data_IF_032343410873
#
_entry.id   IF_032343410873
#
_cell.length_a   1.000
_cell.length_b   1.000
_cell.length_c   1.000
_cell.angle_alpha   90.00
_cell.angle_beta   90.00
_cell.angle_gamma   90.00
#
_symmetry.space_group_name_H-M   'P 1'
#
loop_
_entity.id
_entity.type
_entity.pdbx_description
1 polymer ?
#
# COMPACT_ATOMS: atom_id res chain seq x y z
N UNK A 1 -15.14 -1.74 -1.75
CA UNK A 1 -13.98 -2.46 -2.73
C UNK A 1 -12.45 -2.11 -2.25
N UNK A 2 -12.56 -1.46 -0.96
CA UNK A 2 -11.22 -1.30 -0.54
C UNK A 2 -10.58 -2.38 0.28
N UNK A 3 -11.49 -3.15 0.86
CA UNK A 3 -11.41 -4.31 1.85
C UNK A 3 -11.32 -5.77 0.74
N UNK A 4 -10.99 -5.49 -0.44
CA UNK A 4 -10.96 -6.14 -1.04
C UNK A 4 -9.10 -6.27 -1.86
N UNK A 5 -8.44 -4.74 -1.48
CA UNK A 5 -7.06 -5.01 -2.06
C UNK A 5 -6.16 -4.89 -0.93
N UNK A 6 -6.98 -4.90 0.44
CA UNK A 6 -6.36 -5.29 1.76
C UNK A 6 -6.31 -7.09 2.14
N UNK A 7 -7.58 -7.31 1.71
CA UNK A 7 -7.85 -9.11 1.82
C UNK A 7 -6.31 -9.63 0.96
N UNK A 8 -6.46 -8.82 -0.63
CA UNK A 8 -5.22 -9.51 -1.51
C UNK A 8 -3.99 -9.61 -0.96
N UNK A 9 -3.48 -8.24 -0.27
CA UNK A 9 -2.41 -7.92 0.43
C UNK A 9 -1.94 -9.25 0.91
N UNK A 10 -2.78 -9.39 1.82
CA UNK A 10 -2.48 -10.60 2.73
C UNK A 10 -2.49 -12.08 2.05
N UNK A 11 -2.84 -12.09 0.66
CA UNK A 11 -3.34 -13.46 0.01
C UNK A 11 -1.61 -13.23 -1.08
N UNK A 12 -1.13 -12.10 -1.29
CA UNK A 12 0.24 -12.40 -1.52
C UNK A 12 1.58 -12.75 -0.96
N UNK A 13 1.28 -12.33 0.47
CA UNK A 13 2.42 -12.45 1.35
C UNK A 13 2.26 -13.86 1.98
N UNK A 14 0.84 -13.98 1.86
CA UNK A 14 0.43 -15.60 2.21
C UNK A 14 1.33 -16.92 1.02
N UNK A 15 1.06 -16.74 -0.34
CA UNK A 15 1.82 -17.26 -1.53
C UNK A 15 3.04 -16.93 -1.01
N UNK A 16 3.89 -15.71 -1.46
CA UNK A 16 5.11 -15.60 -0.93
C UNK A 16 5.69 -16.50 0.00
N UNK A 17 4.85 -16.38 1.19
CA UNK A 17 6.03 -17.15 2.18
C UNK A 17 6.03 -18.57 2.02
N UNK A 18 4.83 -19.29 1.35
CA UNK A 18 4.11 -20.31 0.74
C UNK A 18 5.22 -20.91 0.06
N UNK A 19 5.70 -20.05 -1.35
CA UNK A 19 6.98 -20.25 -1.84
C UNK A 19 8.41 -20.08 -1.74
N UNK A 20 8.71 -19.55 -0.29
CA UNK A 20 9.82 -19.73 0.33
C UNK A 20 9.94 -20.42 1.05
N UNK A 21 9.22 -20.52 1.90
CA UNK A 21 9.09 -21.60 2.62
C UNK A 21 8.46 -23.03 3.14
N UNK A 22 7.41 -23.05 1.55
CA UNK A 22 6.63 -24.27 2.08
C UNK A 22 5.40 -24.22 2.98
N UNK A 23 5.69 -23.68 3.49
CA UNK A 23 4.07 -23.21 4.41
C UNK A 23 3.05 -22.03 4.07
N UNK A 24 1.70 -22.28 4.23
CA UNK A 24 0.25 -21.49 3.77
C UNK A 24 -0.07 -21.11 5.48
N UNK A 25 0.79 -19.72 5.66
CA UNK A 25 0.59 -19.33 7.25
C UNK A 25 -1.04 -19.02 7.55
N UNK A 26 -1.33 -18.48 6.55
CA UNK A 26 -3.16 -18.64 6.69
C UNK A 26 -3.78 -19.72 6.14
N UNK A 27 -3.30 -19.89 5.48
CA UNK A 27 -4.04 -21.66 4.59
C UNK A 27 -3.86 -21.44 3.25
N UNK A 28 -4.09 -22.49 2.96
CA UNK A 28 -3.68 -22.89 1.31
C UNK A 28 -4.45 -22.28 0.69
N UNK A 29 -5.87 -22.63 1.11
CA UNK A 29 -7.62 -22.09 0.44
C UNK A 29 -7.60 -21.08 0.91
N UNK A 30 -6.73 -19.83 1.45
CA UNK A 30 -6.82 -18.40 2.26
C UNK A 30 -6.87 -17.55 0.65
N UNK A 31 -7.94 -16.83 0.37
CA UNK A 31 -8.41 -16.15 -0.61
C UNK A 31 -9.26 -14.91 0.13
N UNK A 32 -9.37 -13.92 -0.96
CA UNK A 32 -9.86 -12.04 -0.96
C UNK A 32 -12.22 -12.74 -0.56
N UNK A 33 -12.64 -13.91 -0.61
CA UNK A 33 -13.18 -14.27 -0.77
C UNK A 33 -14.01 -14.36 1.18
N UNK A 34 -13.06 -15.42 1.30
CA UNK A 34 -13.18 -15.90 3.03
C UNK A 34 -12.43 -14.79 3.69
N UNK A 35 -11.83 -13.63 3.25
CA UNK A 35 -10.84 -13.31 4.16
C UNK A 35 -11.70 -12.48 4.92
N UNK A 36 -11.57 -11.59 6.43
CA UNK A 36 -12.27 -10.89 6.93
C UNK A 36 -12.20 -9.51 5.70
N UNK A 37 -13.19 -8.39 6.31
CA UNK A 37 -13.99 -7.43 5.81
C UNK A 37 -13.26 -6.13 6.32
N UNK A 38 -13.19 -6.34 7.35
CA UNK A 38 -12.85 -5.33 8.49
C UNK A 38 -11.11 -5.12 8.62
N UNK A 39 -10.56 -4.00 8.35
CA UNK A 39 -9.45 -3.51 8.66
C UNK A 39 -8.53 -4.29 9.72
N UNK A 40 -9.02 -3.56 11.11
CA UNK A 40 -8.72 -4.43 12.46
C UNK A 40 -8.68 -6.32 12.33
N UNK A 41 -9.78 -6.54 12.15
CA UNK A 41 -9.85 -7.89 11.85
C UNK A 41 -8.88 -8.28 11.02
N UNK A 42 -8.10 -8.41 9.44
CA UNK A 42 -7.30 -8.15 8.89
C UNK A 42 -5.95 -8.10 9.43
N UNK A 43 -6.08 -6.85 10.18
CA UNK A 43 -4.71 -6.82 10.90
C UNK A 43 -4.34 -8.20 12.32
N UNK A 44 -5.24 -8.14 12.64
CA UNK A 44 -5.01 -9.17 14.19
C UNK A 44 -4.78 -10.68 13.19
N UNK A 45 -5.39 -11.00 12.12
CA UNK A 45 -5.71 -12.39 11.57
C UNK A 45 -4.12 -12.09 11.12
N UNK A 46 -2.87 -11.06 10.44
CA UNK A 46 -1.80 -11.61 10.21
C UNK A 46 -1.19 -11.29 11.10
N UNK A 47 -0.97 -10.39 12.53
CA UNK A 47 -0.49 -10.73 13.74
C UNK A 47 -0.41 -12.20 14.04
N UNK A 48 -1.70 -13.01 14.14
CA UNK A 48 -1.85 -13.80 14.79
C UNK A 48 -1.39 -14.90 13.83
N UNK A 49 -1.07 -15.07 12.79
CA UNK A 49 -0.70 -16.36 11.82
C UNK A 49 0.36 -15.90 11.13
N UNK A 50 1.40 -14.27 10.42
CA UNK A 50 1.65 -14.60 9.65
C UNK A 50 3.04 -14.83 10.34
N UNK A 51 4.19 -15.50 10.22
CA UNK A 51 5.72 -15.39 10.49
C UNK A 51 6.80 -13.87 10.51
N UNK A 52 6.13 -13.21 11.86
CA UNK A 52 6.74 -11.81 11.32
C UNK A 52 8.36 -11.25 10.91
N UNK A 53 8.78 -12.38 11.57
CA UNK A 53 10.66 -12.87 11.36
C UNK A 53 10.60 -13.23 9.91
N UNK A 54 9.98 -13.63 8.82
CA UNK A 54 9.86 -14.08 8.00
C UNK A 54 9.15 -12.92 6.66
N UNK A 55 8.48 -11.79 7.10
CA UNK A 55 7.95 -10.92 6.37
C UNK A 55 8.70 -10.29 5.42
N UNK A 56 8.18 -10.38 4.17
CA UNK A 56 9.07 -9.69 2.81
C UNK A 56 8.95 -8.30 3.32
N UNK A 57 9.85 -6.91 2.65
CA UNK A 57 9.69 -6.02 3.12
C UNK A 57 8.60 -5.79 1.63
N UNK A 58 7.73 -5.09 1.80
CA UNK A 58 6.75 -4.70 0.69
C UNK A 58 7.01 -3.12 0.25
N UNK A 59 6.64 -3.10 -0.86
CA UNK A 59 6.84 -1.90 -1.71
C UNK A 59 4.87 -1.62 -1.80
N UNK A 60 4.24 -0.45 -1.68
CA UNK A 60 2.81 -0.14 -2.26
C UNK A 60 2.95 0.69 -3.06
N UNK A 61 2.39 0.13 -3.87
CA UNK A 61 1.43 1.49 -5.03
C UNK A 61 0.33 2.12 -5.64
N UNK A 62 -0.11 3.27 -5.00
CA UNK A 62 -1.59 3.39 -4.88
C UNK A 62 -1.75 5.24 -5.38
N UNK A 63 -2.77 5.41 -6.58
CA UNK A 63 -3.38 6.85 -6.92
C UNK A 63 -4.21 6.92 -6.52
N UNK A 64 -4.97 6.37 -5.45
CA UNK A 64 -6.09 6.54 -5.01
C UNK A 64 -6.87 6.64 -3.52
N UNK A 65 -6.18 7.52 -2.91
CA UNK A 65 -6.29 7.53 -1.26
C UNK A 65 -6.78 8.65 -0.94
N UNK A 66 -8.28 9.14 -1.06
CA UNK A 66 -8.65 10.38 -0.29
C UNK A 66 -9.39 10.14 0.40
N UNK A 67 -9.02 11.06 1.41
CA UNK A 67 -10.02 11.49 2.23
C UNK A 67 -11.11 12.70 2.93
N UNK A 68 -11.80 13.01 2.37
CA UNK A 68 -12.89 14.54 2.86
C UNK A 68 -13.55 14.36 4.71
N UNK A 69 -13.43 15.84 4.89
CA UNK A 69 -14.11 15.90 5.60
C UNK A 69 -15.24 15.82 5.20
N UNK A 70 -16.69 15.06 6.23
CA UNK A 70 -17.79 15.26 5.99
C UNK A 70 -18.84 16.66 6.18
N UNK A 71 -19.76 16.94 6.14
CA UNK A 71 -20.32 18.14 6.26
C UNK A 71 -20.43 18.76 7.31
N UNK A 72 -20.21 18.15 8.90
CA UNK A 72 -20.74 17.88 10.48
C UNK A 72 -19.28 18.44 10.47
N UNK A 73 -18.08 18.51 9.45
CA UNK A 73 -17.02 18.62 10.52
C UNK A 73 -16.14 17.71 10.86
N UNK A 74 -17.17 16.77 11.65
CA UNK A 74 -16.67 15.57 12.50
C UNK A 74 -15.93 14.64 12.02
N UNK A 75 -16.39 14.17 11.15
CA UNK A 75 -16.48 12.84 10.40
C UNK A 75 -15.62 12.68 9.26
N UNK A 76 -14.36 11.62 9.05
CA UNK A 76 -13.56 11.31 7.62
C UNK A 76 -14.21 10.45 6.95
N UNK A 77 -14.87 11.09 5.81
CA UNK A 77 -15.31 10.05 4.57
C UNK A 77 -14.15 9.60 3.68
N UNK A 78 -13.91 8.61 4.02
CA UNK A 78 -12.41 7.82 3.35
C UNK A 78 -13.52 7.49 2.10
N UNK A 79 -12.72 7.93 1.20
CA UNK A 79 -12.57 7.70 -0.38
C UNK A 79 -11.21 6.69 -0.69
N UNK A 80 -11.02 6.41 -2.00
CA UNK A 80 -10.29 6.11 -2.62
C UNK A 80 -9.88 4.12 -2.12
N UNK A 81 -10.15 3.85 -3.13
CA UNK A 81 -9.88 2.20 -3.53
C UNK A 81 -8.18 1.63 -2.78
N UNK A 82 -7.13 2.70 -2.50
CA UNK A 82 -5.86 2.26 -2.03
C UNK A 82 -5.13 2.63 -0.82
N UNK A 83 -6.57 3.11 -0.58
CA UNK A 83 -6.02 4.07 1.31
C UNK A 83 -5.71 2.41 2.15
N UNK A 84 -6.89 1.78 1.94
CA UNK A 84 -7.07 0.71 3.36
C UNK A 84 -5.47 0.11 3.17
N UNK A 85 -5.35 -0.78 1.76
CA UNK A 85 -4.19 -1.88 1.92
C UNK A 85 -2.95 -0.76 2.01
N UNK A 86 -2.86 0.68 1.61
CA UNK A 86 -1.78 1.14 1.97
C UNK A 86 -1.05 1.40 3.41
N UNK A 87 -2.23 1.56 4.34
CA UNK A 87 -2.58 1.81 5.84
C UNK A 87 -2.06 0.41 6.31
N UNK A 88 -2.86 -0.75 5.62
CA UNK A 88 -2.39 -2.17 6.44
C UNK A 88 -1.00 -2.45 5.83
N UNK A 89 0.02 -1.90 4.75
CA UNK A 89 1.01 -2.31 4.47
C UNK A 89 2.07 -1.75 5.48
N UNK A 90 1.17 -0.32 5.73
CA UNK A 90 2.66 0.37 7.02
C UNK A 90 2.20 -0.47 8.28
N UNK A 91 1.21 -0.86 8.91
CA UNK A 91 1.28 -1.82 9.73
C UNK A 91 1.27 -2.87 9.89
N UNK A 92 1.70 -3.81 9.25
CA UNK A 92 2.76 -5.04 8.96
C UNK A 92 4.30 -4.74 9.15
N UNK A 93 4.46 -3.73 8.54
CA UNK A 93 5.76 -2.81 8.72
C UNK A 93 6.00 -3.06 10.06
N UNK A 94 4.93 -2.00 10.35
CA UNK A 94 5.49 -1.83 12.19
C UNK A 94 5.32 -2.96 12.60
N UNK A 95 4.84 -4.02 12.51
CA UNK A 95 4.40 -5.45 12.90
C UNK A 95 5.55 -6.36 13.12
N UNK A 96 6.44 -6.17 11.90
CA UNK A 96 7.36 -7.51 11.56
C UNK A 96 9.01 -6.13 11.30
N UNK A 97 8.37 -4.91 11.93
CA UNK A 97 9.83 -4.26 12.01
C UNK A 97 10.63 -3.72 10.58
N UNK A 98 9.82 -4.53 9.39
CA UNK A 98 10.13 -3.96 7.87
C UNK A 98 9.61 -2.82 7.51
N UNK A 99 11.04 -1.82 6.42
CA UNK A 99 10.63 -0.84 6.32
C UNK A 99 9.85 -0.86 5.31
N UNK A 100 8.62 -1.33 5.13
CA UNK A 100 7.65 -1.22 3.89
C UNK A 100 7.71 0.44 3.20
N UNK A 101 7.48 0.90 1.98
CA UNK A 101 7.51 1.91 1.49
C UNK A 101 6.10 1.92 0.54
N UNK A 102 5.46 3.06 1.05
CA UNK A 102 4.46 3.83 0.39
C UNK A 102 4.30 4.76 -1.14
N UNK A 103 4.49 4.25 -1.97
CA UNK A 103 4.42 5.06 -3.39
C UNK A 103 2.75 6.02 -3.85
N UNK A 104 2.98 6.87 -3.74
CA UNK A 104 1.54 7.47 -4.01
C UNK A 104 1.92 8.16 -5.48
N UNK A 105 0.95 7.80 -6.70
CA UNK A 105 1.35 8.50 -7.86
C UNK A 105 0.38 9.31 -8.62
N UNK A 106 0.29 10.37 -8.82
CA UNK A 106 -0.43 10.90 -9.24
C UNK A 106 -1.13 10.83 -10.92
N UNK A 107 -2.72 10.82 -10.53
CA UNK A 107 -3.93 10.22 -11.57
C UNK A 107 -4.48 11.30 -11.91
N UNK A 108 -4.16 12.71 -11.73
CA UNK A 108 -5.20 13.60 -11.39
C UNK A 108 -5.52 13.97 -13.24
N UNK A 109 -4.29 13.57 -14.25
CA UNK A 109 -4.73 13.87 -15.80
C UNK A 109 -5.42 12.55 -16.37
N UNK A 110 -5.88 11.52 -15.50
CA UNK A 110 -7.21 10.30 -15.92
C UNK A 110 -8.01 10.20 -16.11
N UNK A 111 -9.12 9.40 -16.45
CA UNK A 111 -10.44 9.35 -16.64
C UNK A 111 -11.44 9.77 -15.60
N UNK A 112 -10.74 10.48 -14.54
CA UNK A 112 -11.45 10.58 -13.15
C UNK A 112 -10.89 11.74 -12.52
N UNK A 113 -11.67 12.70 -12.37
CA UNK A 113 -11.73 14.07 -11.74
C UNK A 113 -10.75 13.54 -10.22
N UNK A 114 -9.76 14.24 -9.99
CA UNK A 114 -8.74 13.40 -9.18
C UNK A 114 -7.73 14.84 -8.72
N UNK A 115 -7.53 15.23 -7.25
CA UNK A 115 -6.84 16.46 -6.90
C UNK A 115 -5.32 15.99 -7.51
N UNK A 116 -4.55 17.02 -8.26
CA UNK A 116 -2.99 17.06 -8.58
C UNK A 116 -2.41 16.70 -6.68
N UNK A 117 -0.99 16.36 -7.38
CA UNK A 117 -0.14 16.03 -6.57
C UNK A 117 0.72 16.89 -6.51
N UNK A 118 0.96 17.97 -7.63
CA UNK A 118 2.03 19.00 -8.23
C UNK A 118 1.42 20.31 -7.69
N UNK A 119 0.31 20.48 -6.96
CA UNK A 119 0.11 21.53 -6.42
C UNK A 119 0.69 21.53 -4.83
N UNK A 120 1.17 20.87 -4.56
CA UNK A 120 1.55 20.67 -2.74
C UNK A 120 0.66 20.00 -2.09
N UNK A 121 -0.78 20.19 -2.48
CA UNK A 121 -1.65 20.58 -1.76
C UNK A 121 -2.05 18.65 -1.66
N UNK A 122 -1.17 17.88 -0.69
CA UNK A 122 -1.91 16.31 -0.43
C UNK A 122 -3.23 16.34 0.61
N UNK A 123 -4.26 16.93 -0.58
CA UNK A 123 -5.78 17.05 0.50
C UNK A 123 -6.10 15.49 -0.31
N UNK A 124 -6.68 15.39 1.20
CA UNK A 124 -7.52 13.97 1.19
C UNK A 124 -6.24 13.08 1.80
N UNK A 125 -5.19 13.19 1.96
CA UNK A 125 -4.39 12.27 2.39
C UNK A 125 -4.27 12.10 4.63
N UNK A 126 -4.95 13.46 4.64
CA UNK A 126 -4.23 14.27 6.15
C UNK A 126 -5.66 13.43 6.70
N UNK A 127 -5.65 12.62 7.10
CA UNK A 127 -6.73 12.03 8.18
C UNK A 127 -6.17 11.73 9.54
N UNK A 128 -6.99 12.48 10.66
CA UNK A 128 -5.65 12.56 11.56
C UNK A 128 -6.18 11.06 12.27
N UNK A 129 -7.47 10.41 12.31
CA UNK A 129 -7.30 9.01 12.63
C UNK A 129 -7.05 7.55 11.64
N UNK A 130 -6.38 8.18 10.91
CA UNK A 130 -5.75 6.92 10.04
C UNK A 130 -4.75 7.65 8.94
N UNK A 131 -4.10 8.33 9.57
CA UNK A 131 -2.71 9.04 9.15
C UNK A 131 -2.02 8.25 8.34
N UNK A 132 -1.92 8.18 7.15
CA UNK A 132 -1.03 7.35 5.91
C UNK A 132 0.17 7.99 5.74
N UNK A 133 1.04 7.68 5.96
CA UNK A 133 2.58 7.99 5.88
C UNK A 133 2.85 7.64 4.15
N UNK A 134 3.60 8.61 3.59
CA UNK A 134 3.84 8.61 2.23
C UNK A 134 5.42 8.51 2.24
N UNK A 135 5.88 7.69 1.65
CA UNK A 135 7.37 7.65 1.26
C UNK A 135 7.96 8.24 -0.05
N UNK A 136 7.45 8.34 -1.11
CA UNK A 136 7.41 8.65 -2.26
C UNK A 136 6.04 8.73 -3.05
N UNK A 137 6.52 10.34 -3.83
CA UNK A 137 5.29 11.32 -4.50
C UNK A 137 5.94 11.24 -5.88
N UNK A 138 5.09 10.83 -6.78
CA UNK A 138 5.16 10.93 -8.24
C UNK A 138 4.06 11.45 -8.77
N UNK A 139 4.38 13.09 -9.12
CA UNK A 139 3.57 14.48 -9.53
C UNK A 139 3.77 13.82 -11.14
N UNK A 140 4.26 13.55 -11.58
CA UNK A 140 5.04 13.52 -12.73
C UNK A 140 4.15 12.31 -13.53
N UNK A 141 2.93 11.86 -12.43
CA UNK A 141 2.16 10.51 -12.75
C UNK A 141 2.42 8.96 -12.99
N UNK A 142 1.83 8.73 -14.19
CA UNK A 142 2.42 7.38 -14.71
C UNK A 142 3.40 6.86 -15.69
N UNK A 143 3.73 8.08 -16.10
CA UNK A 143 5.14 7.69 -16.68
C UNK A 143 5.92 8.47 -15.84
N UNK A 144 5.83 9.01 -15.01
CA UNK A 144 7.26 9.48 -14.46
C UNK A 144 7.33 7.94 -13.46
N UNK A 145 6.12 7.40 -12.66
CA UNK A 145 6.21 5.47 -12.13
C UNK A 145 7.22 5.12 -13.12
N UNK A 146 6.83 4.47 -14.37
CA UNK A 146 7.01 3.98 -15.53
C UNK A 146 8.49 4.00 -15.81
N UNK A 147 9.21 5.36 -15.74
CA UNK A 147 10.34 5.80 -15.87
C UNK A 147 11.20 5.14 -14.65
N UNK A 148 10.98 5.66 -13.19
CA UNK A 148 11.77 5.08 -11.90
C UNK A 148 11.65 3.75 -12.04
N UNK A 149 10.94 2.83 -12.29
CA UNK A 149 10.88 1.48 -12.02
C UNK A 149 11.57 0.47 -13.33
N UNK A 150 11.87 1.43 -14.78
CA UNK A 150 12.61 1.00 -15.78
C UNK A 150 14.00 1.08 -15.06
N UNK A 151 14.10 2.68 -14.62
CA UNK A 151 15.44 3.14 -14.21
C UNK A 151 15.91 2.17 -13.21
N UNK A 152 15.13 1.08 -12.16
CA UNK A 152 15.41 0.60 -10.64
C UNK A 152 15.91 -0.89 -11.68
N UNK A 153 15.10 -1.42 -12.58
CA UNK A 153 15.38 -2.51 -12.79
C UNK A 153 16.48 -2.48 -13.96
N UNK A 154 16.80 -1.23 -14.50
CA UNK A 154 18.29 -1.43 -14.93
C UNK A 154 19.29 -1.09 -14.18
N UNK A 155 18.96 -0.78 -12.99
CA UNK A 155 20.23 -0.28 -11.94
C UNK A 155 20.30 -1.86 -11.60
N UNK A 156 19.58 -2.35 -11.30
CA UNK A 156 19.85 -4.29 -10.33
C UNK A 156 20.37 -5.16 -11.15
N UNK A 157 20.02 -4.95 -12.56
CA UNK A 157 20.52 -5.72 -14.24
C UNK A 157 22.08 -5.30 -13.82
N UNK A 158 22.55 -4.58 -13.76
CA UNK A 158 23.74 -3.84 -13.34
C UNK A 158 24.31 -4.16 -12.11
N UNK A 159 24.00 -4.76 -11.32
CA UNK A 159 24.58 -5.41 -10.13
C UNK A 159 24.09 -4.03 -8.77
N UNK A 160 23.53 -2.85 -9.20
CA UNK A 160 22.96 -2.07 -8.11
C UNK A 160 22.06 -2.56 -7.37
N UNK A 161 22.39 -1.97 -5.61
CA UNK A 161 21.37 -2.86 -4.42
C UNK A 161 20.44 -2.08 -3.80
N UNK A 162 20.77 -0.21 -4.44
CA UNK A 162 20.09 0.81 -3.49
C UNK A 162 19.18 1.16 -4.50
N UNK A 163 18.01 1.62 -3.81
CA UNK A 163 16.84 2.31 -4.16
C UNK A 163 17.24 3.55 -4.21
N UNK A 164 16.86 4.26 -5.44
CA UNK A 164 17.19 5.96 -5.39
C UNK A 164 16.36 6.76 -4.18
N UNK A 165 16.70 7.68 -3.97
CA UNK A 165 16.21 8.37 -2.43
C UNK A 165 15.43 9.75 -3.01
N UNK A 166 15.12 9.55 -3.95
CA UNK A 166 14.63 10.59 -4.78
C UNK A 166 13.71 10.30 -5.82
N UNK A 167 12.51 10.64 -6.10
CA UNK A 167 11.47 10.43 -7.27
C UNK A 167 11.36 12.22 -7.51
#
# INVERSE_FOLDING_TARGET
TGSLKEAGLLVLINQHIARRHGVFPLGEDFNVRTAPRDHQALLQLAEERLPMERMPRLVGVGDTVTSTQAADGQRWLRGGSDRGFLTLLKDLGACSHQPNRVILVDSSHGEVDRPSLADGRLLGISDPQDPLELDVLMPGGPAHYINWFQTLAQRRRAGGHAIPETA
#
